data_IF_660915415489
#
_entry.id   IF_660915415489
#
_cell.length_a   1.000
_cell.length_b   1.000
_cell.length_c   1.000
_cell.angle_alpha   90.00
_cell.angle_beta   90.00
_cell.angle_gamma   90.00
#
_symmetry.space_group_name_H-M   'P 1'
#
loop_
_entity.id
_entity.type
_entity.pdbx_description
1 polymer ?
#
# COMPACT_ATOMS: atom_id res chain seq x y z
N UNK A 1 3.04 15.47 -29.47
CA UNK A 1 1.84 14.22 -29.44
C UNK A 1 2.09 14.47 -27.90
N UNK A 2 1.49 15.25 -27.02
CA UNK A 2 1.51 15.10 -25.52
C UNK A 2 0.53 13.31 -25.29
N UNK A 3 1.07 12.90 -24.67
CA UNK A 3 0.07 11.62 -24.64
C UNK A 3 -0.38 12.03 -22.76
N UNK A 4 -1.13 12.68 -22.94
CA UNK A 4 -1.87 12.81 -21.37
C UNK A 4 -2.71 11.26 -20.76
N UNK A 5 -1.61 10.80 -20.10
CA UNK A 5 -2.49 9.23 -19.67
C UNK A 5 -3.16 9.96 -18.67
N UNK A 6 -4.45 9.74 -19.56
CA UNK A 6 -5.96 9.87 -18.76
C UNK A 6 -5.92 8.93 -17.41
N UNK A 7 -5.51 9.38 -16.09
CA UNK A 7 -5.86 7.77 -15.33
C UNK A 7 -7.45 7.56 -15.46
N UNK A 8 -7.63 5.95 -15.42
CA UNK A 8 -8.79 5.69 -16.06
C UNK A 8 -10.07 5.86 -14.71
N UNK A 9 -10.99 6.11 -15.10
CA UNK A 9 -12.28 6.53 -14.30
C UNK A 9 -12.82 5.41 -13.43
N UNK A 10 -12.17 3.99 -14.19
CA UNK A 10 -12.55 2.77 -13.55
C UNK A 10 -11.82 2.65 -12.07
N UNK A 11 -12.20 2.43 -10.86
CA UNK A 11 -11.03 2.24 -9.67
C UNK A 11 -10.31 0.65 -9.67
N UNK A 12 -11.46 0.29 -10.57
CA UNK A 12 -10.32 -1.42 -10.32
C UNK A 12 -9.18 -1.36 -11.85
N UNK A 13 -9.43 -0.77 -12.46
CA UNK A 13 -8.22 0.08 -13.69
C UNK A 13 -7.30 1.15 -13.08
N UNK A 14 -7.96 1.49 -12.24
CA UNK A 14 -6.86 2.93 -11.64
C UNK A 14 -5.87 1.78 -10.63
N UNK A 15 -6.47 0.69 -10.25
CA UNK A 15 -5.52 0.05 -9.00
C UNK A 15 -4.96 -0.81 -9.81
N UNK A 16 -5.34 -1.38 -10.29
CA UNK A 16 -4.62 -2.82 -11.78
C UNK A 16 -3.49 -1.44 -12.67
N UNK A 17 -3.25 -0.37 -12.59
CA UNK A 17 -2.56 0.09 -13.39
C UNK A 17 -1.01 0.37 -12.21
N UNK A 18 -1.52 0.73 -11.58
CA UNK A 18 -0.07 0.49 -10.11
C UNK A 18 0.56 -0.67 -9.64
N UNK A 19 -0.18 -1.66 -10.10
CA UNK A 19 0.04 -2.80 -9.94
C UNK A 19 1.56 -3.46 -10.74
N UNK A 20 2.22 -4.11 -9.67
CA UNK A 20 3.62 -4.35 -10.33
C UNK A 20 3.97 -5.93 -9.70
N UNK A 21 4.75 -6.87 -10.96
CA UNK A 21 5.04 -7.94 -10.81
C UNK A 21 4.37 -9.01 -10.75
N UNK A 22 4.72 -9.65 -9.28
CA UNK A 22 3.37 -11.12 -8.83
C UNK A 22 2.08 -10.10 -7.94
N UNK A 23 1.85 -9.14 -8.20
CA UNK A 23 0.92 -8.37 -7.20
C UNK A 23 -0.35 -8.46 -8.40
N UNK A 24 -1.30 -8.84 -7.37
CA UNK A 24 -2.84 -9.06 -8.18
C UNK A 24 -3.97 -8.59 -7.43
N UNK A 25 -4.82 -8.22 -8.52
CA UNK A 25 -5.99 -7.59 -8.48
C UNK A 25 -7.36 -8.66 -8.33
N UNK A 26 -7.86 -8.92 -7.29
CA UNK A 26 -9.17 -9.45 -7.96
C UNK A 26 -10.06 -9.38 -8.50
N UNK A 27 -10.77 -9.66 -9.24
CA UNK A 27 -11.92 -9.29 -10.43
C UNK A 27 -13.25 -9.06 -9.59
N UNK A 28 -13.37 -9.88 -8.49
CA UNK A 28 -14.79 -9.92 -8.25
C UNK A 28 -14.65 -8.87 -7.21
N UNK A 29 -13.05 -7.97 -5.94
CA UNK A 29 -12.81 -7.18 -5.36
C UNK A 29 -13.24 -5.89 -5.48
N UNK A 30 -13.15 -5.34 -7.16
CA UNK A 30 -13.36 -4.23 -7.00
C UNK A 30 -12.12 -3.28 -7.14
N UNK A 31 -10.82 -3.73 -6.93
CA UNK A 31 -9.74 -2.95 -6.64
C UNK A 31 -9.44 -2.98 -4.71
N UNK A 32 -10.75 -3.08 -4.03
CA UNK A 32 -10.45 -3.44 -2.64
C UNK A 32 -9.05 -4.25 -2.14
N UNK A 33 -8.43 -5.07 -2.83
CA UNK A 33 -7.52 -6.17 -1.94
C UNK A 33 -6.64 -6.19 -3.70
N UNK A 34 -5.00 -6.30 -3.36
CA UNK A 34 -4.15 -6.13 -3.71
C UNK A 34 -3.43 -7.42 -3.43
N UNK A 35 -3.03 -8.84 -3.63
CA UNK A 35 -2.55 -10.09 -3.58
C UNK A 35 -0.93 -10.06 -3.70
N UNK A 36 0.02 -10.63 -2.97
CA UNK A 36 1.16 -10.97 -3.15
C UNK A 36 1.06 -12.44 -3.40
N UNK A 37 1.03 -13.10 -4.52
CA UNK A 37 0.39 -14.33 -5.20
C UNK A 37 1.70 -15.32 -4.34
N UNK A 38 3.14 -15.64 -4.33
CA UNK A 38 3.90 -16.43 -3.62
C UNK A 38 3.80 -16.46 -2.37
N UNK A 39 3.92 -15.18 -1.54
CA UNK A 39 3.61 -15.07 0.22
C UNK A 39 2.23 -15.20 0.49
N UNK A 40 1.18 -14.94 -0.14
CA UNK A 40 -0.24 -14.88 0.21
C UNK A 40 -0.17 -13.54 1.02
N UNK A 41 0.25 -12.46 1.18
CA UNK A 41 0.47 -11.32 1.69
C UNK A 41 -0.57 -10.47 1.14
N UNK A 42 -1.62 -10.23 1.80
CA UNK A 42 -2.43 -9.22 1.06
C UNK A 42 -3.00 -7.56 1.78
N UNK A 43 -3.19 -7.06 0.89
CA UNK A 43 -3.46 -5.52 1.32
C UNK A 43 -5.28 -5.42 0.79
N UNK A 44 -6.12 -5.16 1.70
CA UNK A 44 -7.23 -4.80 2.25
C UNK A 44 -7.91 -4.17 2.40
N UNK A 45 -9.15 -3.67 1.76
CA UNK A 45 -9.93 -2.53 2.95
C UNK A 45 -10.40 -2.97 3.93
N UNK A 46 -10.14 -2.44 4.71
CA UNK A 46 -10.75 -2.53 6.15
C UNK A 46 -12.39 -2.55 6.08
N UNK A 47 -12.70 -1.54 5.36
CA UNK A 47 -14.40 -1.81 5.02
C UNK A 47 -14.82 -2.73 4.88
N UNK A 48 -14.42 -3.95 3.93
CA UNK A 48 -14.96 -4.87 3.50
C UNK A 48 -13.95 -6.21 4.20
N UNK A 49 -13.32 -6.17 4.49
CA UNK A 49 -12.40 -7.50 4.67
C UNK A 49 -11.77 -7.40 6.34
N UNK A 50 -11.72 -8.39 7.08
CA UNK A 50 -11.01 -8.03 8.12
C UNK A 50 -9.79 -8.57 8.10
N UNK A 51 -8.85 -7.93 8.39
CA UNK A 51 -7.63 -7.49 8.70
C UNK A 51 -6.57 -8.73 9.67
N UNK A 52 -5.61 -9.28 9.23
CA UNK A 52 -4.88 -9.78 10.63
C UNK A 52 -3.72 -9.14 11.32
N UNK A 53 -3.43 -7.90 10.52
CA UNK A 53 -2.51 -6.89 10.99
C UNK A 53 -2.98 -5.85 10.61
N UNK A 54 -3.35 -4.49 11.17
CA UNK A 54 -3.81 -2.72 11.10
C UNK A 54 -2.53 -2.20 10.77
N UNK A 55 -2.44 -1.98 9.12
CA UNK A 55 -1.39 -0.58 9.27
C UNK A 55 -1.67 0.76 8.99
N UNK A 56 -2.58 1.29 9.45
CA UNK A 56 -3.02 2.46 8.80
C UNK A 56 -2.62 3.41 10.19
N UNK A 57 -2.87 4.54 10.60
CA UNK A 57 -2.32 5.97 11.40
C UNK A 57 -2.24 5.54 12.61
N UNK A 58 -2.77 4.40 13.89
CA UNK A 58 -3.08 4.28 14.63
C UNK A 58 -1.75 3.24 14.94
N UNK A 59 -1.15 2.37 13.73
CA UNK A 59 -0.01 1.45 14.15
C UNK A 59 1.15 2.07 13.78
N UNK A 60 2.60 1.57 14.08
CA UNK A 60 3.74 2.08 13.69
C UNK A 60 4.16 1.54 11.93
N UNK A 61 2.98 1.32 10.92
CA UNK A 61 3.26 1.59 9.78
C UNK A 61 2.30 2.41 9.37
N UNK A 62 1.39 3.18 9.85
CA UNK A 62 0.81 4.42 9.56
C UNK A 62 1.80 5.12 8.72
N UNK A 63 1.01 6.24 7.69
CA UNK A 63 1.64 6.45 7.03
C UNK A 63 1.79 7.94 7.77
N UNK A 64 2.51 8.62 8.48
CA UNK A 64 3.01 10.12 8.91
C UNK A 64 2.38 11.27 8.20
N UNK A 65 2.55 11.10 7.57
CA UNK A 65 1.75 12.30 5.82
C UNK A 65 0.26 12.58 5.94
N UNK A 66 0.21 13.61 6.26
CA UNK A 66 -1.50 14.00 6.67
C UNK A 66 -2.20 14.68 5.14
N UNK A 67 -3.00 14.32 4.89
CA UNK A 67 -3.76 15.60 3.59
C UNK A 67 -4.16 16.83 4.58
N UNK A 68 -4.39 17.89 3.34
CA UNK A 68 -5.03 19.17 4.35
C UNK A 68 -6.42 18.48 4.72
N UNK A 69 -7.00 17.82 3.57
CA UNK A 69 -8.16 17.68 3.98
C UNK A 69 -8.53 16.59 5.10
N UNK A 70 -7.77 16.19 5.37
CA UNK A 70 -7.84 15.56 7.30
C UNK A 70 -7.22 16.53 7.93
N UNK A 71 -6.49 17.39 7.91
CA UNK A 71 -6.52 18.36 8.72
C UNK A 71 -4.85 18.35 8.76
N UNK A 72 -3.75 17.65 7.75
CA UNK A 72 -2.48 17.94 7.69
C UNK A 72 -2.00 19.19 6.74
N UNK A 73 -0.87 18.87 6.09
CA UNK A 73 -0.18 19.31 5.50
C UNK A 73 0.55 19.35 4.29
N UNK A 74 -0.14 18.38 3.41
CA UNK A 74 0.28 17.33 2.71
C UNK A 74 -1.15 17.60 1.40
N UNK A 75 -0.47 18.46 0.47
CA UNK A 75 -1.90 18.74 -0.67
C UNK A 75 -2.03 17.34 -1.42
N UNK A 76 -1.82 16.58 -1.53
CA UNK A 76 -1.89 15.69 -2.73
C UNK A 76 -1.77 13.53 -1.52
N UNK A 77 -3.02 13.18 -2.28
CA UNK A 77 -2.85 11.78 -2.51
C UNK A 77 -1.18 10.79 -2.69
N UNK A 78 -1.00 11.49 -4.07
CA UNK A 78 0.53 11.35 -4.62
C UNK A 78 1.18 11.27 -3.65
N UNK A 79 1.38 13.08 -3.29
CA UNK A 79 2.52 13.63 -2.33
C UNK A 79 2.79 12.97 -1.60
N UNK A 80 1.70 13.09 -0.42
CA UNK A 80 1.81 11.95 0.74
C UNK A 80 2.41 10.64 0.75
N UNK A 81 1.75 9.51 -0.19
CA UNK A 81 2.19 8.44 -0.65
C UNK A 81 4.12 8.34 -1.50
N UNK A 82 4.38 9.45 -2.03
CA UNK A 82 5.42 9.56 -2.36
C UNK A 82 6.86 9.86 -0.95
N UNK A 83 5.96 10.77 0.06
CA UNK A 83 6.46 10.94 1.29
C UNK A 83 6.99 10.03 1.69
N UNK A 84 5.63 9.03 2.01
CA UNK A 84 5.68 7.47 2.82
C UNK A 84 6.80 6.86 2.27
N UNK A 85 6.75 6.60 0.87
CA UNK A 85 7.75 5.87 0.46
C UNK A 85 9.58 5.94 0.75
N UNK A 86 9.38 7.60 0.88
CA UNK A 86 10.74 7.68 1.31
C UNK A 86 11.11 7.63 2.54
N UNK A 87 10.22 8.02 3.69
CA UNK A 87 10.14 7.65 5.08
C UNK A 87 10.28 6.35 5.82
N UNK A 88 9.95 5.26 4.67
CA UNK A 88 9.58 4.46 4.79
C UNK A 88 10.57 3.63 5.22
N UNK A 89 11.42 3.82 3.42
CA UNK A 89 12.67 3.21 3.26
C UNK A 89 13.82 3.79 4.27
N UNK A 90 13.76 4.88 4.89
CA UNK A 90 14.77 5.57 5.75
C UNK A 90 14.40 4.82 6.78
N UNK A 91 13.28 4.38 7.38
CA UNK A 91 13.21 3.43 8.85
C UNK A 91 13.00 2.31 8.75
N UNK A 92 12.98 1.52 7.38
CA UNK A 92 13.72 0.24 6.99
C UNK A 92 15.57 0.04 7.25
N UNK A 93 16.02 1.39 6.86
CA UNK A 93 17.34 0.99 6.58
C UNK A 93 17.90 1.86 8.25
N UNK A 94 17.54 2.54 9.07
CA UNK A 94 17.72 2.74 9.97
C UNK A 94 17.56 2.52 11.80
N UNK A 95 16.67 1.62 11.74
CA UNK A 95 15.61 1.43 12.99
C UNK A 95 15.03 -0.23 12.08
N UNK A 96 16.32 -0.89 12.95
CA UNK A 96 16.20 -2.20 12.72
C UNK A 96 14.65 -3.35 13.46
N UNK A 97 14.16 -2.70 14.76
CA UNK A 97 12.88 -3.12 15.07
C UNK A 97 11.60 -2.83 13.94
N UNK A 98 11.39 -1.81 13.68
CA UNK A 98 11.18 -1.06 12.38
C UNK A 98 10.77 -2.22 11.16
N UNK A 99 12.13 -2.42 10.68
CA UNK A 99 13.00 -3.76 9.50
C UNK A 99 12.43 -5.04 9.81
N UNK A 100 12.35 -5.49 11.52
CA UNK A 100 11.51 -6.82 11.79
C UNK A 100 10.18 -6.96 11.69
N UNK A 101 9.48 -5.39 12.41
CA UNK A 101 8.12 -5.64 12.26
C UNK A 101 7.78 -5.56 10.95
N UNK A 102 8.19 -5.13 9.90
CA UNK A 102 8.15 -5.01 8.23
C UNK A 102 8.11 -6.54 7.73
N UNK A 103 9.15 -7.16 8.27
CA UNK A 103 8.97 -8.46 8.01
C UNK A 103 7.89 -9.50 8.42
N UNK A 104 7.54 -9.37 9.66
CA UNK A 104 6.54 -10.12 10.31
C UNK A 104 5.02 -9.38 9.32
N UNK A 105 4.88 -8.77 8.24
CA UNK A 105 3.58 -8.29 7.43
C UNK A 105 3.50 -9.64 6.54
N UNK A 106 4.70 -10.05 6.34
CA UNK A 106 4.92 -11.60 5.30
C UNK A 106 3.70 -12.30 5.45
N UNK A 107 3.09 -12.62 4.28
CA UNK A 107 2.02 -13.61 4.46
C UNK A 107 0.72 -13.50 5.60
N UNK A 108 0.97 -11.99 5.54
CA UNK A 108 -0.64 -11.37 6.54
C UNK A 108 -1.23 -10.71 5.43
N UNK A 109 -2.18 -10.40 6.13
CA UNK A 109 -3.60 -9.39 5.70
C UNK A 109 -3.49 -8.13 6.25
N UNK A 110 -3.12 -7.48 5.64
CA UNK A 110 -3.01 -5.98 5.91
C UNK A 110 -4.22 -5.07 5.49
N UNK A 111 -4.70 -4.32 6.55
CA UNK A 111 -5.51 -3.34 6.75
C UNK A 111 -5.58 -1.99 6.69
N UNK A 112 -6.32 -1.58 5.38
CA UNK A 112 -5.75 -0.18 5.75
C UNK A 112 -7.46 0.35 4.98
N UNK A 113 -8.08 1.93 5.59
CA UNK A 113 -8.79 2.12 4.96
C UNK A 113 -9.16 3.22 3.57
N UNK A 114 -7.82 3.17 2.59
CA UNK A 114 -7.91 4.33 2.00
C UNK A 114 -8.35 3.29 0.37
N UNK A 115 -8.00 1.73 0.71
CA UNK A 115 -8.26 0.84 -1.05
C UNK A 115 -9.83 1.74 -1.31
N UNK A 116 -10.21 1.44 -2.57
CA UNK A 116 -9.49 1.09 -3.63
C UNK A 116 -8.75 2.40 -4.02
N UNK A 117 -8.43 3.15 -3.30
CA UNK A 117 -7.66 4.47 -3.64
C UNK A 117 -6.55 4.30 -3.28
N UNK A 118 -5.21 5.16 -4.02
CA UNK A 118 -3.60 4.67 -3.77
C UNK A 118 -3.30 5.03 -2.10
N UNK A 119 -2.77 3.48 -1.62
CA UNK A 119 -2.73 3.09 -0.09
C UNK A 119 -1.53 3.40 -0.16
N UNK A 120 -0.84 3.80 1.03
CA UNK A 120 0.27 3.63 1.25
C UNK A 120 0.97 2.39 1.66
N UNK A 121 -0.21 1.31 2.16
CA UNK A 121 0.19 0.18 2.03
C UNK A 121 0.44 -0.88 0.78
N UNK A 122 0.41 0.08 -0.18
CA UNK A 122 0.61 -0.37 -1.72
C UNK A 122 2.43 -0.53 -1.83
N UNK A 123 2.94 0.42 -0.90
CA UNK A 123 4.35 0.88 -0.75
C UNK A 123 4.87 -0.33 0.33
N UNK A 124 4.12 -1.25 1.32
CA UNK A 124 5.08 -1.95 2.08
C UNK A 124 4.74 -3.06 1.13
N UNK A 125 3.75 -3.74 0.75
CA UNK A 125 3.02 -4.35 -0.37
C UNK A 125 4.53 -5.23 -0.83
N UNK A 126 4.96 -3.58 -2.01
CA UNK A 126 5.53 -3.56 -2.67
C UNK A 126 7.16 -4.03 -2.75
N UNK A 127 7.92 -3.52 -1.35
CA UNK A 127 8.65 -3.74 -0.64
C UNK A 127 8.44 -5.49 -0.04
N UNK A 128 7.80 -6.05 0.60
CA UNK A 128 7.61 -7.10 1.10
C UNK A 128 7.63 -8.19 -0.40
N UNK A 129 7.20 -8.19 -1.48
CA UNK A 129 7.35 -8.79 -2.75
C UNK A 129 8.58 -8.65 -3.42
N UNK A 130 9.34 -7.85 -3.59
CA UNK A 130 10.76 -7.55 -3.86
C UNK A 130 11.67 -8.14 -3.01
N UNK A 131 11.16 -8.15 -1.72
CA UNK A 131 12.45 -8.06 -0.80
C UNK A 131 12.76 -10.17 -0.39
N UNK A 132 11.50 -10.80 -1.18
CA UNK A 132 10.81 -11.85 -0.34
C UNK A 132 10.56 -12.97 -1.70
N UNK A 133 10.11 -12.23 -2.91
CA UNK A 133 9.65 -13.14 -4.13
C UNK A 133 10.22 -13.85 -4.35
N UNK A 134 11.60 -13.95 -4.39
CA UNK A 134 12.88 -14.68 -5.24
C UNK A 134 12.98 -16.46 -4.35
N UNK A 135 11.75 -16.67 -3.78
CA UNK A 135 13.02 -17.94 -3.38
C UNK A 135 12.09 -19.23 -3.66
#
# INVERSE_FOLDING_TARGET
MSDTHTLPDDPVEAVRARVRGNLHVPETDHGRRIVHEPSGTELVSGRRFEPTKWIDRRSQFGNPFTLTEDGGDVDSRERAIALYKGWFRGQLAENSDFAHAVHDLYGERLGCWCLPRKCHGEVILEHLATAYGSQ
#
